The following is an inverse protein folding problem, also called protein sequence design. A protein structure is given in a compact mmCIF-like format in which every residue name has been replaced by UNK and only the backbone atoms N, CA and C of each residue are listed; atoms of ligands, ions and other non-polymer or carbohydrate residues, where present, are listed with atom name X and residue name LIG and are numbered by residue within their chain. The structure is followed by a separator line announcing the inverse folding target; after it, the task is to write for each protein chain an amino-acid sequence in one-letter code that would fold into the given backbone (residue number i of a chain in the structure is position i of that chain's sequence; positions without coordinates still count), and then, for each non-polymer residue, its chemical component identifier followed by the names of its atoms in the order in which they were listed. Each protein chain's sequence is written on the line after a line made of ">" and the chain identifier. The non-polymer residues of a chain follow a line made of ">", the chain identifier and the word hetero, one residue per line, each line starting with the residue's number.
data_IF_659438672628
#
_entry.id   IF_659438672628
#
_cell.length_a   1.000
_cell.length_b   1.000
_cell.length_c   1.000
_cell.angle_alpha   90.00
_cell.angle_beta   90.00
_cell.angle_gamma   90.00
#
_symmetry.space_group_name_H-M   'P 1'
#
loop_
_entity.id
_entity.type
_entity.pdbx_description
1 polymer ?
#
# COMPACT_ATOMS: atom_id res chain seq x y z
N UNK A 1 -10.39 -16.02 0.16
CA UNK A 1 -10.40 -15.56 -0.98
C UNK A 1 -9.40 -13.89 -0.97
N UNK A 2 -8.91 -13.19 -2.10
CA UNK A 2 -8.73 -11.84 -1.97
C UNK A 2 -9.49 -11.31 -3.14
N UNK A 3 -10.40 -10.70 -3.10
CA UNK A 3 -11.23 -10.16 -4.27
C UNK A 3 -11.00 -8.35 -4.53
N UNK A 4 -10.35 -8.23 -5.64
CA UNK A 4 -10.28 -6.78 -5.87
C UNK A 4 -11.38 -5.99 -6.13
N UNK A 5 -11.71 -5.13 -5.27
CA UNK A 5 -12.37 -4.27 -5.13
C UNK A 5 -12.67 -2.86 -6.28
N UNK A 6 -11.02 -2.71 -6.16
CA UNK A 6 -11.32 -0.94 -6.98
C UNK A 6 -9.84 -1.01 -7.40
N UNK A 7 -9.41 -0.16 -8.40
CA UNK A 7 -8.32 0.33 -8.85
C UNK A 7 -8.70 1.97 -8.94
N UNK A 8 -7.67 2.83 -8.34
CA UNK A 8 -7.71 4.15 -7.90
C UNK A 8 -6.65 4.70 -8.58
N UNK A 9 -5.91 5.48 -9.42
CA UNK A 9 -5.13 6.53 -9.98
C UNK A 9 -4.95 7.60 -9.42
N UNK A 10 -4.15 7.96 -9.15
CA UNK A 10 -3.86 8.89 -7.68
C UNK A 10 -3.21 10.12 -8.66
N UNK A 11 -2.86 11.51 -8.59
CA UNK A 11 -2.48 12.54 -8.90
C UNK A 11 -1.24 12.27 -9.38
N UNK A 12 -0.04 11.53 -8.48
CA UNK A 12 1.62 11.16 -8.58
C UNK A 12 1.92 10.69 -9.71
N UNK A 13 0.46 9.50 -10.19
CA UNK A 13 0.22 8.53 -11.16
C UNK A 13 0.32 7.07 -10.56
N UNK A 14 0.47 7.08 -9.17
CA UNK A 14 0.52 5.79 -8.85
C UNK A 14 -0.78 4.78 -8.72
N UNK A 15 -1.21 3.72 -8.97
CA UNK A 15 -2.08 2.97 -8.98
C UNK A 15 -2.49 2.25 -7.86
N UNK A 16 -3.38 2.82 -7.33
CA UNK A 16 -3.30 2.22 -5.67
C UNK A 16 -5.31 0.43 -5.64
N UNK A 17 -4.36 -0.50 -5.36
CA UNK A 17 -5.28 -1.34 -5.65
C UNK A 17 -6.47 -1.52 -4.08
N UNK A 18 -7.29 -1.79 -4.13
CA UNK A 18 -8.22 -2.13 -2.86
C UNK A 18 -8.68 -3.54 -2.51
N UNK A 19 -8.33 -4.27 -2.09
CA UNK A 19 -8.28 -5.54 -1.71
C UNK A 19 -8.98 -6.08 -0.75
N UNK A 20 -10.55 -6.64 -0.58
CA UNK A 20 -11.35 -7.52 0.21
C UNK A 20 -10.47 -8.81 0.69
N UNK A 21 -9.74 -9.31 2.06
CA UNK A 21 -9.07 -10.23 2.22
C UNK A 21 -10.16 -10.67 3.56
N UNK A 22 -11.36 -10.19 3.61
CA UNK A 22 -12.32 -10.32 4.94
C UNK A 22 -12.42 -12.02 4.60
N UNK A 23 -12.73 -12.80 5.64
CA UNK A 23 -12.66 -14.37 6.32
C UNK A 23 -13.21 -14.37 7.79
N UNK A 24 -14.54 -15.74 7.94
CA UNK A 24 -14.59 -15.86 8.62
C UNK A 24 -13.64 -16.50 9.41
N UNK A 25 -13.09 -16.17 10.74
CA UNK A 25 -12.46 -17.15 12.10
C UNK A 25 -13.60 -18.30 12.12
N UNK A 26 -13.16 -19.17 13.42
CA UNK A 26 -13.18 -20.29 13.78
C UNK A 26 -14.59 -20.43 15.06
N UNK A 27 -14.97 -18.98 15.15
CA UNK A 27 -16.40 -19.08 15.77
C UNK A 27 -17.58 -18.25 14.82
N UNK A 28 -17.08 -18.23 13.62
CA UNK A 28 -18.08 -18.46 12.47
C UNK A 28 -18.20 -16.65 12.61
N UNK A 29 -17.46 -15.90 13.29
CA UNK A 29 -17.61 -14.42 13.18
C UNK A 29 -16.62 -13.80 11.91
N UNK A 30 -16.77 -12.58 11.59
CA UNK A 30 -16.43 -12.61 10.49
C UNK A 30 -14.68 -11.48 10.70
N UNK A 31 -13.57 -11.78 10.66
CA UNK A 31 -12.42 -10.81 10.11
C UNK A 31 -12.64 -10.06 9.11
N UNK A 32 -12.86 -8.58 9.03
CA UNK A 32 -13.18 -7.44 7.99
C UNK A 32 -11.46 -7.30 7.46
N UNK A 33 -11.32 -7.29 6.67
CA UNK A 33 -9.41 -7.24 5.97
C UNK A 33 -9.86 -6.10 4.91
N UNK A 34 -9.52 -4.97 4.96
CA UNK A 34 -9.12 -3.77 3.97
C UNK A 34 -7.40 -3.94 3.91
N UNK A 35 -6.92 -4.87 2.28
CA UNK A 35 -5.80 -4.45 2.30
C UNK A 35 -5.76 -3.91 0.69
N UNK A 36 -4.30 -3.27 0.85
CA UNK A 36 -4.29 -2.18 -0.16
C UNK A 36 -3.04 -1.94 -0.91
N UNK A 37 -2.67 -2.28 -1.72
CA UNK A 37 -1.45 -2.33 -2.54
C UNK A 37 -1.03 -1.58 -3.38
N UNK A 38 0.18 -0.77 -3.54
CA UNK A 38 0.53 0.14 -4.79
C UNK A 38 2.01 -0.29 -5.46
N UNK A 39 2.41 -0.49 -6.57
CA UNK A 39 3.20 -0.82 -6.94
C UNK A 39 4.34 0.75 -6.90
N UNK A 40 5.29 0.72 -6.44
CA UNK A 40 6.35 2.17 -6.66
C UNK A 40 7.46 1.63 -7.13
N UNK A 41 7.61 2.32 -8.14
CA UNK A 41 9.04 2.07 -9.35
C UNK A 41 10.67 2.54 -8.39
N UNK A 42 11.51 2.21 -8.85
CA UNK A 42 12.96 2.67 -8.07
C UNK A 42 13.24 3.33 -9.35
N UNK A 43 13.26 4.81 -9.07
CA UNK A 43 13.58 5.77 -10.45
C UNK A 43 15.05 6.53 -9.68
N UNK A 44 16.20 6.64 -10.47
CA UNK A 44 17.36 7.09 -10.37
C UNK A 44 17.62 7.98 -9.98
N UNK A 45 16.08 9.21 -10.53
CA UNK A 45 15.94 10.48 -9.81
C UNK A 45 15.88 10.93 -8.19
N UNK A 46 15.33 9.57 -7.78
CA UNK A 46 14.91 9.65 -6.27
C UNK A 46 16.49 9.70 -5.11
N UNK A 47 17.29 9.30 -6.03
CA UNK A 47 18.23 9.25 -5.39
C UNK A 47 19.91 10.36 -5.71
N UNK A 48 18.94 11.39 -6.48
CA UNK A 48 20.03 12.85 -6.92
C UNK A 48 20.12 13.16 -5.62
N UNK A 49 20.05 13.63 -4.95
CA UNK A 49 20.24 13.98 -3.76
C UNK A 49 21.10 13.67 -2.51
N UNK A 50 21.82 12.16 -2.66
CA UNK A 50 22.60 11.37 -1.77
C UNK A 50 23.75 11.44 -2.13
N UNK A 51 24.65 11.39 -1.36
CA UNK A 51 26.55 11.34 -1.30
C UNK A 51 26.57 9.89 -2.30
N UNK A 52 26.85 9.87 -3.59
CA UNK A 52 27.11 8.23 -4.39
C UNK A 52 26.21 7.93 -4.86
N UNK A 53 24.97 8.65 -5.14
CA UNK A 53 24.07 8.96 -6.12
C UNK A 53 23.60 7.01 -6.66
N UNK A 54 24.50 7.24 -7.75
CA UNK A 54 24.67 5.80 -8.83
C UNK A 54 24.78 5.24 -8.10
N UNK A 55 25.30 4.55 -7.39
CA UNK A 55 26.19 3.67 -6.51
C UNK A 55 24.91 3.20 -5.72
N UNK A 56 24.10 3.75 -4.95
CA UNK A 56 23.23 3.49 -3.95
C UNK A 56 21.65 3.51 -4.79
N UNK A 57 21.29 3.74 -5.79
CA UNK A 57 20.45 3.45 -7.23
C UNK A 57 21.04 1.64 -7.30
N UNK A 58 22.00 1.45 -7.95
CA UNK A 58 22.71 0.39 -8.34
C UNK A 58 22.41 -0.59 -7.51
N UNK A 59 22.50 -0.28 -5.87
CA UNK A 59 22.86 -0.92 -4.90
C UNK A 59 21.08 -1.44 -4.67
N UNK A 60 20.22 -0.50 -5.04
CA UNK A 60 18.91 -0.60 -4.75
C UNK A 60 18.30 -1.28 -5.65
N UNK A 61 18.12 -1.25 -6.94
CA UNK A 61 18.03 -1.74 -7.92
C UNK A 61 18.31 -3.99 -7.81
N UNK A 62 19.95 -3.98 -7.45
CA UNK A 62 20.35 -5.41 -7.23
C UNK A 62 19.74 -6.22 -5.63
N UNK A 63 18.95 -4.97 -5.17
CA UNK A 63 18.25 -5.91 -4.02
C UNK A 63 16.91 -6.25 -4.05
N UNK A 64 16.16 -5.30 -4.56
CA UNK A 64 15.26 -4.69 -4.61
C UNK A 64 14.16 -5.01 -6.12
N UNK A 65 15.05 -5.08 -7.28
CA UNK A 65 14.34 -4.87 -8.50
C UNK A 65 14.20 -3.81 -9.13
N UNK A 66 13.23 -3.31 -9.65
CA UNK A 66 13.00 -2.18 -10.55
C UNK A 66 11.83 -1.72 -9.71
N UNK A 67 11.15 -2.23 -8.47
CA UNK A 67 10.17 -1.66 -8.36
C UNK A 67 10.04 -2.30 -6.63
N UNK A 68 8.87 -1.45 -5.89
CA UNK A 68 8.80 -2.19 -4.15
C UNK A 68 7.47 -1.97 -4.19
N UNK A 69 6.41 -3.16 -3.72
CA UNK A 69 5.40 -2.90 -3.71
C UNK A 69 5.06 -2.46 -2.19
N UNK A 70 4.45 -1.32 -2.31
CA UNK A 70 3.37 -0.42 -0.82
C UNK A 70 2.24 -1.50 -0.51
N UNK A 71 2.15 -1.78 0.75
CA UNK A 71 1.30 -2.51 1.20
C UNK A 71 0.75 -1.91 2.34
N UNK A 72 -0.94 -1.75 2.77
CA UNK A 72 -1.51 -1.36 4.28
C UNK A 72 -2.31 -2.39 4.16
N UNK A 73 -3.05 -2.27 5.42
CA UNK A 73 -3.95 -3.47 6.12
C UNK A 73 -4.39 -2.52 7.23
N UNK A 74 -5.95 -2.90 6.90
CA UNK A 74 -6.68 -2.79 8.23
C UNK A 74 -8.10 -3.43 8.15
N UNK A 75 -8.14 -3.93 9.41
CA UNK A 75 -8.46 -5.01 9.92
C UNK A 75 -9.59 -4.71 11.37
N UNK A 76 -10.64 -5.28 11.44
CA UNK A 76 -12.17 -5.60 12.33
C UNK A 76 -12.16 -6.99 12.24
N UNK A 77 -11.99 -7.11 13.76
CA UNK A 77 -12.18 -8.62 13.73
C UNK A 77 -13.69 -8.83 14.21
N UNK A 78 -14.26 -9.91 14.53
CA UNK A 78 -15.32 -10.56 15.39
C UNK A 78 -16.70 -9.78 14.89
N UNK A 79 -16.81 -9.42 13.64
CA UNK A 79 -18.01 -8.98 13.63
C UNK A 79 -19.09 -10.05 12.75
N UNK A 80 -20.41 -9.75 13.06
CA UNK A 80 -21.62 -10.38 12.70
C UNK A 80 -21.54 -10.74 11.10
N UNK A 81 -22.04 -11.48 10.65
CA UNK A 81 -21.92 -11.53 9.16
C UNK A 81 -22.66 -10.83 8.39
N UNK A 82 -24.18 -10.20 9.28
CA UNK A 82 -24.91 -9.32 9.10
C UNK A 82 -24.51 -7.73 8.70
N UNK A 83 -23.20 -7.72 9.54
CA UNK A 83 -22.50 -6.12 9.43
C UNK A 83 -21.43 -6.18 8.43
N UNK A 84 -20.88 -7.35 8.10
CA UNK A 84 -19.48 -7.62 7.03
C UNK A 84 -19.37 -6.55 6.10
N UNK A 85 -20.44 -6.23 5.47
CA UNK A 85 -20.44 -5.59 4.42
C UNK A 85 -20.49 -3.98 4.58
N UNK A 86 -20.64 -3.56 5.48
CA UNK A 86 -21.27 -2.17 6.56
C UNK A 86 -19.88 -1.89 6.99
N UNK A 87 -19.06 -2.96 8.05
CA UNK A 87 -17.95 -2.51 8.51
C UNK A 87 -16.92 -2.50 7.26
N UNK A 88 -17.02 -3.17 6.29
CA UNK A 88 -16.00 -3.22 4.80
C UNK A 88 -15.55 -1.59 4.65
N UNK A 89 -16.85 -1.46 3.71
CA UNK A 89 -17.36 0.04 3.23
C UNK A 89 -16.92 0.99 4.17
N UNK A 90 -17.28 1.11 5.45
CA UNK A 90 -16.53 2.24 6.25
C UNK A 90 -15.23 2.23 6.57
N UNK A 91 -14.57 1.14 6.57
CA UNK A 91 -12.90 1.31 6.47
C UNK A 91 -12.53 1.47 5.73
N UNK A 92 -13.15 1.16 4.17
CA UNK A 92 -12.47 1.65 2.65
C UNK A 92 -12.49 3.10 2.57
N UNK A 93 -13.62 3.56 3.36
CA UNK A 93 -14.13 5.02 2.63
C UNK A 93 -13.51 6.06 4.13
N UNK A 94 -13.11 5.24 5.19
CA UNK A 94 -11.91 5.85 6.32
C UNK A 94 -10.46 5.73 5.81
N UNK A 95 -10.23 5.04 5.11
CA UNK A 95 -8.77 4.84 4.32
C UNK A 95 -8.73 6.08 3.14
N UNK A 96 -9.78 6.20 2.37
CA UNK A 96 -9.94 6.39 1.14
C UNK A 96 -9.78 8.50 2.23
N UNK A 97 -10.65 8.79 2.65
CA UNK A 97 -10.36 9.93 3.27
C UNK A 97 -9.19 10.40 3.94
N UNK A 98 -8.28 9.67 4.76
CA UNK A 98 -6.91 9.72 5.12
C UNK A 98 -5.76 9.63 4.51
N UNK A 99 -5.75 8.26 4.01
CA UNK A 99 -4.42 7.37 3.47
C UNK A 99 -4.07 8.31 2.32
N UNK A 100 -5.21 8.14 1.65
CA UNK A 100 -5.29 8.31 -0.18
C UNK A 100 -4.58 9.55 -0.02
N UNK A 101 -4.93 10.71 1.01
CA UNK A 101 -4.33 12.26 0.50
C UNK A 101 -2.67 12.08 0.37
N UNK A 102 -2.38 11.27 1.46
CA UNK A 102 -0.94 10.90 2.29
C UNK A 102 -0.16 10.49 0.64
N UNK A 103 -1.09 9.06 0.19
CA UNK A 103 -0.52 8.73 -1.08
C UNK A 103 -0.31 9.16 -2.02
N UNK A 104 -1.24 10.46 -2.72
CA UNK A 104 -1.01 11.19 -3.42
C UNK A 104 -0.05 12.36 -3.81
N UNK A 105 0.62 12.31 -2.66
CA UNK A 105 1.60 13.78 -2.53
C UNK A 105 2.86 13.15 -3.54
N UNK A 106 3.25 14.27 -4.28
CA UNK A 106 4.18 14.26 -5.65
C UNK A 106 5.54 13.47 -5.30
N UNK A 107 6.17 13.82 -3.66
CA UNK A 107 6.66 13.15 -3.24
C UNK A 107 6.91 12.37 -2.51
N UNK A 108 5.86 11.54 -2.06
CA UNK A 108 5.14 10.21 -1.78
C UNK A 108 6.33 8.70 -2.29
N UNK A 109 6.56 8.78 -3.47
CA UNK A 109 7.16 7.25 -4.17
C UNK A 109 8.59 7.82 -4.24
N UNK A 110 9.39 8.67 -4.11
CA UNK A 110 10.29 9.02 -3.61
C UNK A 110 10.96 8.77 -2.03
N UNK A 111 10.12 9.51 -1.51
CA UNK A 111 9.98 8.79 0.30
C UNK A 111 9.86 7.77 0.69
N UNK A 112 9.22 6.74 0.43
CA UNK A 112 8.86 5.29 0.53
C UNK A 112 10.14 4.86 -0.08
N UNK A 113 10.42 4.76 -1.46
CA UNK A 113 11.51 4.30 -1.99
C UNK A 113 13.02 3.93 -1.01
N UNK A 114 13.31 5.70 -0.82
CA UNK A 114 14.16 5.67 0.24
C UNK A 114 14.36 5.24 1.39
N UNK A 115 12.90 5.43 2.11
CA UNK A 115 12.82 4.58 3.21
C UNK A 115 12.80 3.39 3.45
N UNK A 116 12.47 2.14 2.23
CA UNK A 116 12.23 0.56 2.30
C UNK A 116 13.82 0.96 2.19
N UNK A 117 14.32 1.21 1.00
CA UNK A 117 15.78 0.92 0.51
C UNK A 117 17.09 0.86 1.82
N UNK A 118 16.26 2.33 2.55
CA UNK A 118 17.77 2.40 3.82
C UNK A 118 17.46 1.99 5.47
N UNK A 119 15.90 1.62 5.29
CA UNK A 119 15.04 0.09 6.16
C UNK A 119 15.87 -0.53 6.51
N UNK A 120 16.27 -1.34 5.21
CA UNK A 120 16.98 -3.00 4.84
C UNK A 120 17.93 -2.94 4.53
N UNK A 121 18.49 -2.00 4.26
CA UNK A 121 20.16 -1.95 3.60
C UNK A 121 21.26 -1.91 4.53
#
# INVERSE_FOLDING_TARGET
>A
MEDLIEKLKLTNGLIVEFWDRSGRDKWGLWTVRLFVKSTVSIKEEYFSDLTDSQRQYQRALNTFGTEIIYTHEKTRAHVPEEDRITVFNRITQRFKDTVINYLSKEDFPKKFILKEVFSRA
#
